data_IF_428286024162
#
_entry.id   IF_428286024162
#
_cell.length_a   1.000
_cell.length_b   1.000
_cell.length_c   1.000
_cell.angle_alpha   90.00
_cell.angle_beta   90.00
_cell.angle_gamma   90.00
#
_symmetry.space_group_name_H-M   'P 1'
#
loop_
_entity.id
_entity.type
_entity.pdbx_description
1 polymer ?
#
# COMPACT_ATOMS: atom_id res chain seq x y z
N UNK A 1 -20.04 -0.20 -19.37
CA UNK A 1 -19.23 -0.74 -19.93
C UNK A 1 -19.79 -1.12 -21.09
N UNK A 2 -20.58 -0.82 -21.77
CA UNK A 2 -22.11 -1.91 -22.70
C UNK A 2 -21.68 -1.76 -23.98
N UNK A 3 -20.29 -0.72 -24.17
CA UNK A 3 -20.25 -0.92 -25.72
C UNK A 3 -19.07 -1.97 -26.27
N UNK A 4 -18.52 -2.46 -24.92
CA UNK A 4 -17.23 -3.63 -24.98
C UNK A 4 -17.63 -4.34 -25.79
N UNK A 5 -18.89 -4.92 -25.55
CA UNK A 5 -19.12 -6.29 -25.61
C UNK A 5 -20.76 -6.65 -24.37
N UNK A 6 -21.70 -7.58 -24.93
CA UNK A 6 -22.62 -7.95 -24.26
C UNK A 6 -22.27 -8.41 -22.88
N UNK A 7 -21.11 -9.22 -22.37
CA UNK A 7 -20.23 -9.66 -21.73
C UNK A 7 -19.97 -8.68 -20.06
N UNK A 8 -19.91 -7.53 -20.71
CA UNK A 8 -19.72 -5.77 -19.82
C UNK A 8 -20.79 -5.20 -19.99
N UNK A 9 -22.00 -5.86 -20.08
CA UNK A 9 -23.63 -4.93 -19.62
C UNK A 9 -23.56 -4.49 -18.66
N UNK A 10 -23.90 -3.52 -17.88
CA UNK A 10 -23.84 -2.83 -16.43
C UNK A 10 -22.68 -2.84 -15.89
N UNK A 11 -21.56 -3.24 -16.57
CA UNK A 11 -20.38 -2.95 -15.45
C UNK A 11 -20.26 -1.75 -15.68
N UNK A 12 -19.80 -1.18 -14.57
CA UNK A 12 -18.83 0.27 -14.86
C UNK A 12 -17.01 0.38 -14.28
N UNK A 13 -16.77 0.59 -15.35
CA UNK A 13 -15.36 0.68 -15.40
C UNK A 13 -14.41 2.14 -14.93
N UNK A 14 -13.36 2.17 -14.15
CA UNK A 14 -12.54 3.54 -13.90
C UNK A 14 -11.36 3.58 -14.42
N UNK A 15 -11.02 4.41 -15.80
CA UNK A 15 -10.02 4.28 -16.23
C UNK A 15 -8.76 4.58 -15.19
N UNK A 16 -7.33 4.40 -15.03
CA UNK A 16 -7.01 4.34 -14.09
C UNK A 16 -5.18 4.57 -14.42
N UNK A 17 -4.72 4.44 -15.72
CA UNK A 17 -3.64 4.71 -16.52
C UNK A 17 -3.56 4.28 -17.79
N UNK A 18 -2.17 4.14 -18.33
CA UNK A 18 -2.14 2.98 -19.57
C UNK A 18 -0.82 3.49 -20.23
N UNK A 19 -0.35 2.68 -21.09
CA UNK A 19 0.78 2.89 -21.59
C UNK A 19 1.18 3.49 -23.50
N UNK A 20 1.45 3.77 -24.07
CA UNK A 20 1.84 4.61 -25.33
C UNK A 20 2.18 3.43 -25.81
N UNK A 21 2.47 3.14 -27.50
CA UNK A 21 3.04 2.06 -28.41
C UNK A 21 4.66 2.02 -28.03
N UNK A 22 5.09 3.18 -27.46
CA UNK A 22 6.37 3.14 -27.71
C UNK A 22 6.46 2.82 -25.65
N UNK A 23 5.74 2.41 -25.22
CA UNK A 23 6.17 2.22 -23.18
C UNK A 23 6.25 3.60 -22.68
N UNK A 24 5.44 4.75 -22.93
CA UNK A 24 5.49 6.40 -22.01
C UNK A 24 4.50 5.81 -21.29
N UNK A 25 4.53 5.82 -20.41
CA UNK A 25 3.20 5.60 -19.13
C UNK A 25 2.68 7.12 -19.01
N UNK A 26 0.73 6.61 -19.12
CA UNK A 26 0.21 8.38 -19.29
C UNK A 26 0.56 8.92 -17.81
N UNK A 27 0.08 10.09 -17.58
CA UNK A 27 0.63 11.05 -16.25
C UNK A 27 -1.15 11.90 -16.47
N UNK A 28 -1.79 11.70 -15.00
CA UNK A 28 -3.02 12.30 -14.83
C UNK A 28 -2.38 13.61 -14.55
N UNK A 29 -3.28 14.46 -14.97
CA UNK A 29 -3.33 16.13 -14.89
C UNK A 29 -2.51 17.00 -16.11
N UNK A 30 -2.09 15.84 -16.81
CA UNK A 30 -1.10 16.32 -18.26
C UNK A 30 -2.51 16.15 -19.12
N UNK A 31 -3.47 17.30 -19.29
CA UNK A 31 -4.12 17.46 -20.14
C UNK A 31 -4.24 17.76 -21.50
N UNK A 32 -3.54 16.48 -22.18
CA UNK A 32 -3.13 16.30 -23.74
C UNK A 32 -3.01 15.21 -24.16
N UNK A 33 -3.41 15.01 -25.17
CA UNK A 33 -3.35 13.98 -25.97
C UNK A 33 -1.95 13.16 -26.55
N UNK A 34 -1.09 14.05 -26.44
CA UNK A 34 0.52 13.46 -26.67
C UNK A 34 1.47 13.32 -25.88
N UNK A 35 2.33 13.01 -26.00
CA UNK A 35 3.71 13.44 -25.06
C UNK A 35 4.18 14.31 -24.70
N UNK A 36 4.89 15.01 -23.50
CA UNK A 36 5.19 15.90 -23.40
C UNK A 36 6.62 15.88 -22.30
N UNK A 37 7.50 16.48 -22.38
CA UNK A 37 8.83 16.83 -21.11
C UNK A 37 9.00 17.63 -20.19
N UNK A 38 8.27 16.35 -18.99
CA UNK A 38 8.35 16.92 -17.61
C UNK A 38 9.36 17.09 -16.62
N UNK A 39 9.79 18.31 -15.88
CA UNK A 39 11.28 17.68 -15.05
C UNK A 39 10.78 17.10 -13.80
N UNK A 40 10.49 16.13 -13.08
CA UNK A 40 9.79 15.53 -12.45
C UNK A 40 11.05 15.38 -11.21
N UNK A 41 10.18 15.27 -9.41
CA UNK A 41 10.86 14.97 -8.97
C UNK A 41 10.61 13.89 -7.72
N UNK A 42 10.98 13.22 -6.74
CA UNK A 42 10.48 12.51 -5.81
C UNK A 42 8.99 12.57 -5.33
N UNK A 43 8.15 11.44 -5.32
CA UNK A 43 6.52 11.41 -5.45
C UNK A 43 5.88 11.44 -6.31
N UNK A 44 6.40 12.10 -7.82
CA UNK A 44 5.73 12.29 -8.96
C UNK A 44 5.36 10.89 -9.57
N UNK A 45 4.35 10.45 -9.98
CA UNK A 45 3.96 9.14 -10.96
C UNK A 45 4.85 9.50 -12.00
N UNK A 46 5.21 8.21 -12.41
CA UNK A 46 6.20 8.10 -14.24
C UNK A 46 7.69 8.17 -13.82
N UNK A 47 8.51 8.67 -12.62
CA UNK A 47 9.52 8.60 -11.88
C UNK A 47 9.65 8.10 -10.55
N UNK A 48 10.96 7.58 -10.72
CA UNK A 48 11.54 6.81 -9.33
C UNK A 48 12.87 7.24 -9.15
N UNK A 49 13.39 8.21 -8.34
CA UNK A 49 14.36 8.66 -8.41
C UNK A 49 15.60 7.94 -7.72
N UNK A 50 17.07 8.51 -8.04
CA UNK A 50 18.21 7.03 -7.90
C UNK A 50 18.88 7.84 -6.81
N UNK A 51 18.57 9.26 -6.48
CA UNK A 51 19.21 9.69 -4.86
C UNK A 51 18.83 10.79 -5.02
N UNK A 52 18.73 10.99 -3.96
CA UNK A 52 17.94 12.03 -2.67
C UNK A 52 17.98 13.57 -3.24
N UNK A 53 16.92 14.27 -3.78
CA UNK A 53 16.63 15.70 -4.27
C UNK A 53 16.83 15.46 -5.51
N UNK A 54 17.20 14.41 -6.34
CA UNK A 54 17.38 14.22 -7.79
C UNK A 54 15.70 14.71 -8.36
N UNK A 55 16.14 15.90 -9.39
CA UNK A 55 15.02 15.97 -10.38
C UNK A 55 15.25 15.73 -11.73
N UNK A 56 14.10 14.91 -12.92
CA UNK A 56 14.47 14.29 -13.96
C UNK A 56 13.65 15.10 -15.14
N UNK A 57 14.33 15.39 -16.46
CA UNK A 57 13.35 15.68 -17.35
C UNK A 57 13.04 14.43 -18.02
N UNK A 58 11.69 14.08 -17.81
CA UNK A 58 11.32 12.67 -18.60
C UNK A 58 10.44 12.89 -19.34
N UNK A 59 10.46 12.08 -20.64
CA UNK A 59 8.43 11.98 -21.65
C UNK A 59 7.64 11.40 -21.18
N UNK A 60 6.34 12.20 -20.80
CA UNK A 60 5.31 11.18 -20.27
C UNK A 60 4.01 11.40 -21.16
N UNK A 61 3.31 10.45 -21.43
CA UNK A 61 1.98 10.69 -22.36
C UNK A 61 0.75 11.16 -21.11
N UNK A 62 0.31 12.57 -22.43
CA UNK A 62 -0.60 13.15 -21.01
C UNK A 62 -2.15 11.92 -21.17
N UNK A 63 -2.69 12.71 -19.95
CA UNK A 63 -3.91 11.77 -19.55
C UNK A 63 -5.43 11.70 -20.86
N UNK A 64 -5.50 12.14 -21.83
CA UNK A 64 -6.40 11.92 -22.55
C UNK A 64 -5.92 10.88 -23.10
N UNK A 65 -6.85 10.03 -23.75
CA UNK A 65 -6.99 9.10 -24.41
C UNK A 65 -7.19 8.88 -25.81
N UNK A 66 -6.15 8.52 -26.70
CA UNK A 66 -6.08 8.21 -27.80
C UNK A 66 -5.98 7.08 -28.83
N UNK A 67 -5.91 7.08 -30.09
CA UNK A 67 -5.68 5.63 -30.77
C UNK A 67 -4.16 5.16 -30.71
N UNK A 68 -2.84 6.00 -30.35
CA UNK A 68 -1.81 5.80 -30.03
C UNK A 68 -1.43 5.13 -28.69
N UNK A 69 -2.15 4.80 -28.13
CA UNK A 69 -2.32 4.04 -26.50
C UNK A 69 -2.03 2.57 -27.65
N UNK A 70 -1.09 1.89 -26.64
CA UNK A 70 -0.93 0.06 -26.46
C UNK A 70 -1.74 -0.59 -25.44
N UNK A 71 -1.73 0.11 -24.77
CA UNK A 71 -2.65 -0.92 -23.20
C UNK A 71 -3.32 0.10 -22.63
N UNK A 72 -4.53 -0.06 -22.00
CA UNK A 72 -5.36 1.08 -21.20
C UNK A 72 -5.30 0.06 -19.65
N UNK A 73 -5.26 0.75 -19.15
CA UNK A 73 -5.35 -0.24 -17.46
C UNK A 73 -6.72 0.40 -16.88
N UNK A 74 -7.41 -0.16 -16.58
CA UNK A 74 -9.28 -0.60 -16.01
C UNK A 74 -9.13 -0.96 -14.69
N UNK A 75 -9.91 -0.46 -14.19
CA UNK A 75 -10.86 -0.95 -12.90
C UNK A 75 -12.14 -1.13 -12.46
N UNK A 76 -12.61 -2.04 -12.41
CA UNK A 76 -14.05 -2.27 -11.96
C UNK A 76 -14.67 -1.21 -10.63
N UNK A 77 -15.28 -0.87 -10.54
CA UNK A 77 -16.04 -0.17 -9.67
C UNK A 77 -17.31 -0.77 -9.17
N UNK A 78 -18.08 -1.32 -9.99
CA UNK A 78 -19.56 -1.87 -10.10
C UNK A 78 -19.69 -2.99 -11.01
N UNK A 79 -19.47 -4.11 -10.48
CA UNK A 79 -19.96 -5.38 -10.97
C UNK A 79 -21.41 -5.18 -11.94
N UNK A 80 -21.16 -5.89 -13.35
CA UNK A 80 -22.70 -6.03 -13.76
C UNK A 80 -23.71 -7.30 -13.37
N UNK A 81 -24.07 -7.47 -15.09
CA UNK A 81 -24.98 -8.81 -14.54
C UNK A 81 -24.19 -9.71 -14.33
N UNK A 82 -23.63 -10.06 -15.64
CA UNK A 82 -22.56 -11.75 -16.25
C UNK A 82 -21.41 -11.26 -15.01
N UNK A 83 -21.16 -12.89 -15.03
CA UNK A 83 -19.89 -12.73 -14.24
C UNK A 83 -18.73 -13.14 -15.14
N UNK A 84 -17.55 -12.45 -15.25
CA UNK A 84 -16.08 -12.45 -16.15
C UNK A 84 -15.59 -13.35 -15.74
N UNK A 85 -15.11 -14.31 -16.76
CA UNK A 85 -14.64 -15.75 -16.25
C UNK A 85 -12.63 -15.02 -15.89
N UNK A 86 -12.10 -15.40 -14.71
CA UNK A 86 -10.70 -15.63 -14.16
C UNK A 86 -10.73 -14.04 -13.75
N UNK A 87 -11.78 -13.02 -13.47
CA UNK A 87 -11.38 -11.94 -12.81
C UNK A 87 -12.94 -11.55 -12.07
N UNK A 88 -13.75 -11.59 -11.97
CA UNK A 88 -15.19 -11.91 -11.64
C UNK A 88 -15.12 -13.55 -10.04
N UNK A 89 -15.06 -14.26 -11.19
CA UNK A 89 -15.00 -16.13 -11.05
C UNK A 89 -14.14 -16.15 -9.76
N UNK A 90 -12.56 -15.74 -9.72
CA UNK A 90 -11.48 -15.72 -8.50
C UNK A 90 -11.47 -14.57 -7.61
N UNK A 91 -11.33 -15.67 -6.62
CA UNK A 91 -11.34 -14.22 -5.07
C UNK A 91 -10.48 -14.84 -4.59
N UNK A 92 -8.99 -13.56 -5.26
CA UNK A 92 -7.63 -13.27 -4.43
C UNK A 92 -7.81 -13.29 -2.97
N UNK A 93 -7.14 -14.00 -2.05
CA UNK A 93 -7.22 -13.46 -0.74
C UNK A 93 -6.00 -12.49 -0.10
N UNK A 94 -5.85 -11.41 0.47
CA UNK A 94 -5.32 -10.40 0.72
C UNK A 94 -3.77 -11.09 1.37
N UNK A 95 -3.15 -10.99 1.07
CA UNK A 95 -1.77 -11.71 1.49
C UNK A 95 -1.02 -11.57 2.60
N UNK A 96 -1.21 -10.11 3.66
CA UNK A 96 -0.71 -9.55 4.50
C UNK A 96 -2.27 -9.29 5.46
N UNK A 97 -1.91 -9.77 6.61
CA UNK A 97 -2.93 -9.14 7.54
C UNK A 97 -2.57 -7.82 8.23
N UNK A 98 -3.06 -7.15 9.13
CA UNK A 98 -2.47 -5.76 9.91
C UNK A 98 -1.55 -6.44 11.21
N UNK A 99 -0.60 -5.27 10.82
CA UNK A 99 0.91 -5.20 11.50
C UNK A 99 0.89 -4.31 12.68
N UNK A 100 -0.02 -3.33 12.43
CA UNK A 100 -0.09 -2.34 13.84
C UNK A 100 -0.87 -2.40 14.51
N UNK A 101 -0.92 -2.55 16.15
CA UNK A 101 -2.05 -2.99 17.40
C UNK A 101 -3.25 -2.51 17.05
N UNK A 102 -3.09 -1.06 16.65
CA UNK A 102 -4.18 -0.40 16.12
C UNK A 102 -5.09 -0.83 15.15
N UNK A 103 -4.57 -1.72 14.15
CA UNK A 103 -4.81 -2.08 12.98
C UNK A 103 -5.57 -3.07 13.40
N UNK A 104 -4.79 -4.01 14.19
CA UNK A 104 -5.39 -5.19 14.34
C UNK A 104 -6.96 -5.23 15.22
N UNK A 105 -7.11 -4.22 16.14
CA UNK A 105 -7.90 -4.08 16.92
C UNK A 105 -9.11 -3.53 15.93
N UNK A 106 -9.40 -2.35 15.13
CA UNK A 106 -10.24 -2.20 14.22
C UNK A 106 -10.87 -3.12 13.44
N UNK A 107 -9.60 -4.35 13.26
CA UNK A 107 -9.80 -5.56 11.84
C UNK A 107 -10.77 -6.37 12.99
N UNK A 108 -10.35 -6.57 14.01
CA UNK A 108 -11.47 -7.54 14.54
C UNK A 108 -12.25 -6.86 15.56
N UNK A 109 -12.71 -5.44 15.55
CA UNK A 109 -13.69 -4.80 16.58
C UNK A 109 -13.31 -5.12 17.92
N UNK A 110 -12.03 -5.30 18.38
CA UNK A 110 -11.55 -5.59 19.54
C UNK A 110 -11.28 -4.08 20.34
N UNK A 111 -11.33 -4.35 21.78
CA UNK A 111 -11.40 -3.08 22.96
C UNK A 111 -9.86 -2.69 23.26
N UNK A 112 -9.93 -1.58 24.23
CA UNK A 112 -8.31 -1.56 23.92
C UNK A 112 -7.70 -2.43 25.08
N UNK A 113 -8.67 -2.90 26.23
CA UNK A 113 -8.04 -3.56 27.26
C UNK A 113 -7.51 -5.26 26.78
N UNK A 114 -8.35 -5.33 25.36
CA UNK A 114 -8.04 -6.91 24.55
C UNK A 114 -6.36 -6.91 24.35
N UNK A 115 -5.71 -8.33 24.50
CA UNK A 115 -4.42 -8.63 23.95
C UNK A 115 -4.39 -9.28 22.16
N UNK A 116 -4.55 -7.59 22.03
CA UNK A 116 -3.84 -8.21 20.10
C UNK A 116 -2.75 -8.88 19.84
N UNK A 117 -2.58 -9.63 20.83
CA UNK A 117 -0.82 -10.45 20.45
C UNK A 117 -1.68 -11.92 20.01
N UNK A 118 -2.24 -12.47 20.59
CA UNK A 118 -3.81 -13.60 20.41
C UNK A 118 -4.45 -13.60 19.19
N UNK A 119 -4.80 -12.26 18.17
CA UNK A 119 -5.58 -12.06 17.43
C UNK A 119 -4.63 -11.69 16.25
N UNK A 120 -3.34 -12.11 15.85
CA UNK A 120 -2.10 -11.91 14.78
C UNK A 120 -2.84 -12.91 13.97
N UNK A 121 -3.12 -12.41 12.73
CA UNK A 121 -2.93 -13.52 11.75
C UNK A 121 -1.95 -14.17 11.63
N UNK A 122 -1.79 -15.45 11.94
CA UNK A 122 -0.47 -16.05 11.51
C UNK A 122 -0.52 -16.83 9.46
N UNK A 123 0.64 -16.96 9.12
CA UNK A 123 1.00 -17.42 7.41
C UNK A 123 1.44 -18.81 7.63
N UNK A 124 0.70 -19.99 7.42
CA UNK A 124 1.33 -21.18 7.89
C UNK A 124 2.21 -21.10 6.26
N UNK A 125 3.46 -21.72 6.33
CA UNK A 125 4.19 -22.13 5.25
C UNK A 125 5.20 -23.49 5.08
N UNK A 126 4.47 -23.55 4.21
CA UNK A 126 4.92 -25.29 3.95
C UNK A 126 6.29 -24.94 2.76
N UNK A 127 6.96 -25.51 3.28
CA UNK A 127 8.83 -25.65 3.31
C UNK A 127 8.63 -26.17 1.44
N UNK A 128 9.75 -25.63 0.88
CA UNK A 128 9.52 -26.77 -0.25
C UNK A 128 10.57 -27.54 -0.45
N UNK A 129 11.15 -28.13 1.26
CA UNK A 129 12.43 -29.07 1.25
C UNK A 129 11.67 -30.45 1.55
N UNK A 130 11.96 -31.18 0.55
CA UNK A 130 11.34 -32.40 1.15
C UNK A 130 11.67 -33.35 2.56
N UNK A 131 10.45 -33.00 3.30
CA UNK A 131 10.59 -33.99 4.80
C UNK A 131 10.38 -32.69 5.75
N UNK A 132 10.48 -31.47 5.41
CA UNK A 132 10.51 -30.11 5.84
C UNK A 132 8.66 -30.05 6.57
N UNK A 133 8.62 -30.09 7.75
CA UNK A 133 7.08 -29.95 8.15
C UNK A 133 6.83 -28.71 8.14
N UNK A 134 5.58 -28.00 7.85
CA UNK A 134 4.91 -26.78 8.11
C UNK A 134 5.24 -26.04 9.31
N UNK A 135 5.46 -24.84 9.29
CA UNK A 135 5.67 -23.94 10.31
C UNK A 135 4.79 -22.74 10.18
N UNK A 136 4.34 -21.90 10.89
CA UNK A 136 3.93 -20.50 11.13
C UNK A 136 4.70 -19.25 11.60
N UNK A 137 4.48 -18.81 10.34
CA UNK A 137 4.93 -17.49 10.70
C UNK A 137 4.28 -16.23 10.92
N UNK A 138 4.25 -15.01 12.00
CA UNK A 138 3.52 -13.86 12.13
C UNK A 138 4.18 -12.71 12.23
N UNK A 139 3.96 -11.63 11.93
CA UNK A 139 4.46 -10.24 12.24
C UNK A 139 5.21 -9.85 13.39
N UNK A 140 6.26 -9.23 13.53
CA UNK A 140 6.25 -8.49 14.97
C UNK A 140 5.32 -7.22 14.74
N UNK A 141 4.47 -7.24 16.01
CA UNK A 141 3.47 -6.50 16.27
C UNK A 141 4.04 -4.99 16.51
N UNK A 142 3.83 -4.00 15.75
CA UNK A 142 4.24 -2.44 15.68
C UNK A 142 3.68 -1.65 16.68
N UNK A 143 3.98 -0.90 17.50
CA UNK A 143 3.68 0.10 18.50
C UNK A 143 2.29 -0.75 19.67
N UNK A 144 2.39 -2.05 19.87
CA UNK A 144 2.12 -2.54 21.11
C UNK A 144 2.75 -1.69 22.46
N UNK A 145 2.00 -1.85 23.03
CA UNK A 145 2.57 -1.25 24.70
C UNK A 145 3.09 -2.04 25.39
N UNK A 146 4.25 -2.35 25.66
CA UNK A 146 4.96 -3.69 26.36
C UNK A 146 5.07 -3.06 27.79
N UNK A 147 5.59 -3.93 28.82
CA UNK A 147 6.32 -3.57 29.92
C UNK A 147 7.50 -2.94 29.48
N UNK A 148 8.63 -3.54 28.73
CA UNK A 148 9.81 -2.77 28.22
C UNK A 148 9.40 -1.29 28.22
N UNK A 149 8.65 -0.87 26.86
CA UNK A 149 8.30 0.21 26.53
C UNK A 149 7.66 1.11 27.52
N UNK A 150 6.62 1.16 29.06
CA UNK A 150 6.39 1.59 30.00
C UNK A 150 7.90 1.72 30.96
N UNK A 151 8.66 0.59 31.01
CA UNK A 151 9.98 0.73 32.07
C UNK A 151 11.22 1.93 31.31
N UNK A 152 11.00 1.70 29.54
CA UNK A 152 11.92 2.81 29.16
C UNK A 152 11.60 4.77 29.55
N UNK A 153 10.01 4.54 29.13
CA UNK A 153 9.60 5.79 29.72
C UNK A 153 9.83 6.19 31.30
N UNK A 154 9.16 5.45 32.23
CA UNK A 154 9.79 5.59 33.51
C UNK A 154 11.10 6.25 33.47
N UNK A 155 12.20 5.03 33.24
CA UNK A 155 13.63 5.75 33.33
C UNK A 155 13.68 6.90 32.96
N UNK A 156 13.45 7.07 31.34
CA UNK A 156 13.59 8.30 30.62
C UNK A 156 12.69 9.84 31.61
N UNK A 157 11.49 9.48 31.88
CA UNK A 157 11.15 10.87 33.09
C UNK A 157 11.81 11.08 34.86
N UNK A 158 12.45 9.68 35.66
CA UNK A 158 13.48 10.02 36.44
C UNK A 158 14.98 10.58 36.18
N UNK A 159 15.52 10.27 35.14
CA UNK A 159 16.25 11.00 34.49
C UNK A 159 16.48 12.48 34.15
N UNK A 160 15.00 13.01 33.62
CA UNK A 160 14.80 14.60 33.58
C UNK A 160 14.83 14.78 34.76
N UNK A 161 13.86 14.27 35.97
CA UNK A 161 13.52 14.90 37.26
C UNK A 161 15.11 14.91 38.20
N UNK A 162 15.49 14.00 38.14
CA UNK A 162 17.22 13.77 38.46
C UNK A 162 18.27 15.19 37.76
N UNK A 163 18.33 15.31 36.51
CA UNK A 163 18.69 16.07 35.94
C UNK A 163 18.29 17.64 36.41
N UNK A 164 17.42 17.75 37.03
CA UNK A 164 16.67 19.40 36.96
C UNK A 164 17.02 19.41 38.18
N UNK A 165 16.93 18.66 39.09
CA UNK A 165 17.10 18.82 40.91
C UNK A 165 19.05 18.78 40.93
N UNK A 166 19.68 17.81 39.81
CA UNK A 166 21.11 18.43 40.39
C UNK A 166 21.46 20.01 39.89
N UNK A 167 20.48 20.13 38.63
CA UNK A 167 20.47 22.06 38.02
C UNK A 167 20.37 22.56 39.12
N UNK A 168 18.93 22.40 40.15
CA UNK A 168 19.17 23.33 40.83
C UNK A 168 19.63 23.69 42.19
N UNK A 169 20.18 22.64 42.43
CA UNK A 169 21.21 21.86 43.70
C UNK A 169 23.16 22.50 43.33
N UNK A 170 23.00 23.08 41.94
CA UNK A 170 23.90 23.77 41.46
C UNK A 170 23.83 25.08 41.22
N UNK A 171 22.82 25.20 40.99
CA UNK A 171 22.44 27.07 41.11
C UNK A 171 22.66 27.77 42.24
#
# INVERSE_FOLDING_TARGET
ADSLGDEWKGYVLKITGGNDKQGFPMKQGVMHPTRVRLLLAEGHSCYRPRRTGERKRKSVRGCIVAMDLSVLALAIVKQGENDIPGLTDVVHPKRLGPKRATKIRRFFGLSKDDDVRKFVIRREVQPKKEGAKPYTKAPRIQRLVTPQRLQHKRHRMALKRRNAEASKDAA
#
